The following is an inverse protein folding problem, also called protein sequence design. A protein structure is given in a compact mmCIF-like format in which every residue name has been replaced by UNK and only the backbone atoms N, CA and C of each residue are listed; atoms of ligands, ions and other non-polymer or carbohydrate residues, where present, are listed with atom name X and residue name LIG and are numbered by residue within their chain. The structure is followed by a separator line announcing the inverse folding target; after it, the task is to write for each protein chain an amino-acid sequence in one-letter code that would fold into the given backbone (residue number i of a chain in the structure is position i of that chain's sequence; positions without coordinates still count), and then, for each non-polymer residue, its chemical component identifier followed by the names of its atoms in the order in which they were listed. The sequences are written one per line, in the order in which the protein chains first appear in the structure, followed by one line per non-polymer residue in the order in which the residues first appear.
data_IF_379082609975
#
_entry.id   IF_379082609975
#
_cell.length_a   1.000
_cell.length_b   1.000
_cell.length_c   1.000
_cell.angle_alpha   90.00
_cell.angle_beta   90.00
_cell.angle_gamma   90.00
#
_symmetry.space_group_name_H-M   'P 1'
#
loop_
_entity.id
_entity.type
_entity.pdbx_description
1 polymer ?
#
# COMPACT_ATOMS: atom_id res chain seq x y z
N UNK A 1 -36.02 -37.99 46.10
CA UNK A 1 -35.67 -36.57 45.50
C UNK A 1 -34.51 -36.57 44.20
N UNK A 2 -35.84 -35.64 43.43
CA UNK A 2 -35.00 -35.83 41.84
C UNK A 2 -33.73 -34.67 41.55
N UNK A 3 -32.48 -35.23 40.50
CA UNK A 3 -31.77 -34.53 39.59
C UNK A 3 -32.34 -33.59 39.14
N UNK A 4 -32.39 -31.94 39.21
CA UNK A 4 -32.20 -30.81 38.22
C UNK A 4 -31.11 -30.88 36.93
N UNK A 5 -31.11 -31.39 35.88
CA UNK A 5 -30.62 -31.48 34.70
C UNK A 5 -30.89 -30.19 34.57
N UNK A 6 -29.79 -29.13 34.23
CA UNK A 6 -30.50 -28.08 33.45
C UNK A 6 -29.82 -28.00 32.10
N UNK A 7 -30.79 -27.75 31.02
CA UNK A 7 -30.48 -28.11 29.59
C UNK A 7 -30.20 -26.69 29.08
N UNK A 8 -28.86 -26.52 28.75
CA UNK A 8 -28.56 -25.17 27.86
C UNK A 8 -29.57 -25.12 26.39
N UNK A 9 -29.94 -24.27 25.72
CA UNK A 9 -30.59 -24.36 24.61
C UNK A 9 -29.64 -23.91 23.33
N UNK A 10 -30.03 -24.84 22.00
CA UNK A 10 -28.95 -24.93 21.15
C UNK A 10 -28.17 -23.18 20.96
N UNK A 11 -27.18 -22.63 20.70
CA UNK A 11 -26.77 -21.54 19.70
C UNK A 11 -27.45 -21.60 18.42
N UNK A 12 -27.32 -22.60 18.05
CA UNK A 12 -28.19 -22.73 16.18
C UNK A 12 -29.35 -21.86 15.74
N UNK A 13 -30.22 -21.49 16.52
CA UNK A 13 -31.22 -20.66 16.66
C UNK A 13 -31.37 -19.38 16.63
N UNK A 14 -30.05 -18.39 16.86
CA UNK A 14 -29.56 -17.28 17.06
C UNK A 14 -28.83 -17.03 15.32
N UNK A 15 -28.32 -17.83 15.34
CA UNK A 15 -27.41 -17.51 13.70
C UNK A 15 -28.35 -17.45 12.70
N UNK A 16 -29.47 -17.95 12.44
CA UNK A 16 -30.36 -17.98 11.50
C UNK A 16 -31.25 -16.77 11.40
N UNK A 17 -31.07 -16.56 12.86
CA UNK A 17 -32.07 -15.02 12.31
C UNK A 17 -30.99 -13.74 11.78
N UNK A 18 -29.46 -14.05 12.13
CA UNK A 18 -28.68 -12.82 11.49
C UNK A 18 -28.64 -13.09 9.73
N UNK A 19 -29.05 -14.08 9.49
CA UNK A 19 -28.82 -14.17 7.55
C UNK A 19 -29.55 -14.00 7.53
N UNK A 20 -30.90 -14.31 7.53
CA UNK A 20 -32.31 -13.74 6.94
C UNK A 20 -32.26 -11.85 6.82
N UNK A 21 -31.64 -11.30 7.85
CA UNK A 21 -31.21 -9.80 7.75
C UNK A 21 -30.34 -9.07 6.96
N UNK A 22 -29.42 -9.66 6.53
CA UNK A 22 -28.42 -9.32 5.26
C UNK A 22 -28.69 -9.70 3.87
N UNK A 23 -29.69 -10.46 3.74
CA UNK A 23 -30.75 -11.00 2.05
C UNK A 23 -31.16 -9.53 1.79
N UNK A 24 -31.89 -8.56 2.84
CA UNK A 24 -32.73 -7.43 2.74
C UNK A 24 -31.79 -6.30 1.56
N UNK A 25 -31.04 -5.81 1.97
CA UNK A 25 -29.58 -5.05 1.74
C UNK A 25 -29.11 -4.80 0.28
N UNK A 26 -29.54 -6.13 -0.69
CA UNK A 26 -28.91 -6.14 -1.73
C UNK A 26 -29.83 -5.43 -3.09
N UNK A 27 -29.96 -4.00 -2.66
CA UNK A 27 -30.05 -3.07 -3.83
C UNK A 27 -28.81 -2.77 -4.50
N UNK A 28 -28.92 -3.51 -5.79
CA UNK A 28 -28.01 -2.92 -6.75
C UNK A 28 -28.18 -1.43 -7.33
N UNK A 29 -27.10 -1.22 -7.24
CA UNK A 29 -27.43 0.28 -7.81
C UNK A 29 -27.03 0.11 -9.08
N UNK A 30 -27.71 0.95 -10.24
CA UNK A 30 -27.77 0.69 -11.70
C UNK A 30 -26.43 1.01 -12.12
N UNK A 31 -25.52 0.26 -12.79
CA UNK A 31 -24.23 0.59 -13.65
C UNK A 31 -24.56 1.52 -14.72
N UNK A 32 -24.29 2.62 -13.73
CA UNK A 32 -24.06 4.05 -14.75
C UNK A 32 -22.81 3.86 -16.03
N UNK A 33 -22.98 3.34 -17.46
CA UNK A 33 -21.82 3.27 -17.98
C UNK A 33 -20.95 5.10 -18.07
N UNK A 34 -19.50 4.24 -17.44
CA UNK A 34 -18.94 5.41 -17.10
C UNK A 34 -17.86 5.65 -19.03
N UNK A 35 -18.54 6.66 -18.93
CA UNK A 35 -18.21 7.49 -20.09
C UNK A 35 -16.35 7.07 -20.20
N UNK A 36 -15.87 6.94 -20.68
CA UNK A 36 -14.14 6.49 -20.63
C UNK A 36 -13.83 8.13 -20.06
N UNK A 37 -12.66 7.50 -18.95
CA UNK A 37 -12.32 8.98 -18.64
C UNK A 37 -11.26 9.82 -19.79
N UNK A 38 -11.95 10.78 -18.95
CA UNK A 38 -11.02 12.05 -20.33
C UNK A 38 -9.38 11.74 -19.88
N UNK A 39 -8.21 12.04 -20.35
CA UNK A 39 -7.11 11.82 -19.94
C UNK A 39 -6.66 13.07 -20.01
N UNK A 40 -6.77 13.76 -18.38
CA UNK A 40 -6.74 14.58 -18.13
C UNK A 40 -5.22 15.07 -17.14
N UNK A 41 -4.00 15.64 -18.29
CA UNK A 41 -2.56 15.32 -17.54
C UNK A 41 -2.07 16.33 -16.64
N UNK A 42 -3.09 17.22 -16.44
CA UNK A 42 -2.72 18.42 -15.00
C UNK A 42 -3.31 18.11 -13.76
N UNK A 43 -4.69 17.56 -14.05
CA UNK A 43 -5.24 16.21 -12.96
C UNK A 43 -4.44 14.91 -12.51
N UNK A 44 -3.79 14.44 -13.85
CA UNK A 44 -2.98 13.17 -13.05
C UNK A 44 -1.99 13.79 -12.62
N UNK A 45 -0.98 14.80 -12.78
CA UNK A 45 0.33 15.22 -12.18
C UNK A 45 -0.15 15.89 -10.44
N UNK A 46 -1.24 16.73 -10.65
CA UNK A 46 -2.17 16.87 -9.51
C UNK A 46 -2.22 15.65 -8.50
N UNK A 47 -2.37 14.17 -8.70
CA UNK A 47 -2.83 13.29 -7.88
C UNK A 47 -1.31 12.58 -7.47
N UNK A 48 -0.21 12.76 -8.74
CA UNK A 48 0.84 12.16 -8.62
C UNK A 48 1.65 13.46 -7.17
N UNK A 49 1.37 14.15 -7.33
CA UNK A 49 2.13 14.88 -6.12
C UNK A 49 1.32 15.13 -5.12
N UNK A 50 0.30 15.08 -4.73
CA UNK A 50 -1.05 14.66 -3.97
C UNK A 50 -0.11 13.17 -3.13
N UNK A 51 -0.05 12.10 -4.07
CA UNK A 51 -0.18 11.04 -3.25
C UNK A 51 1.72 10.61 -3.24
N UNK A 52 2.51 11.51 -3.45
CA UNK A 52 3.80 12.08 -2.96
C UNK A 52 4.17 12.75 -1.23
N UNK A 53 3.17 13.45 -1.06
CA UNK A 53 2.84 14.58 0.04
C UNK A 53 2.11 13.07 0.78
N UNK A 54 0.97 12.49 0.95
CA UNK A 54 0.54 11.26 1.60
C UNK A 54 1.40 10.11 1.83
N UNK A 55 2.36 10.27 1.00
CA UNK A 55 3.63 8.84 1.26
C UNK A 55 4.96 9.33 2.29
N UNK A 56 4.59 10.41 2.88
CA UNK A 56 5.67 10.62 3.87
C UNK A 56 4.44 10.32 5.33
N UNK A 57 3.91 9.70 5.40
CA UNK A 57 2.64 9.12 6.56
C UNK A 57 3.04 7.82 6.51
N UNK A 58 3.69 7.03 5.69
CA UNK A 58 3.89 5.97 5.29
C UNK A 58 4.77 4.73 6.67
N UNK A 59 4.18 3.85 7.19
CA UNK A 59 5.01 3.37 8.17
C UNK A 59 5.69 2.53 8.03
N UNK A 60 5.16 1.72 6.70
CA UNK A 60 6.51 0.72 6.01
C UNK A 60 7.35 1.91 4.62
N UNK A 61 8.78 2.06 5.10
CA UNK A 61 9.76 2.73 4.89
C UNK A 61 9.88 2.42 3.58
N UNK A 62 9.88 0.53 3.12
CA UNK A 62 10.29 0.26 1.61
C UNK A 62 9.10 1.29 0.57
N UNK A 63 7.69 1.19 1.10
CA UNK A 63 6.92 1.74 0.39
C UNK A 63 7.06 2.77 -0.15
N UNK A 64 7.29 3.85 1.30
CA UNK A 64 7.37 5.06 0.96
C UNK A 64 8.28 5.72 0.38
N UNK A 65 9.67 5.23 -0.17
CA UNK A 65 10.93 5.19 -0.56
C UNK A 65 10.46 5.00 -2.25
N UNK A 66 9.62 3.69 -2.63
CA UNK A 66 9.08 2.97 -4.14
C UNK A 66 8.29 4.48 -4.21
N UNK A 67 7.12 4.56 -3.80
CA UNK A 67 6.68 6.28 -3.77
C UNK A 67 6.81 7.36 -4.39
N UNK A 68 8.18 7.62 -3.58
CA UNK A 68 8.40 9.03 -3.75
C UNK A 68 9.03 9.02 -5.09
N UNK A 69 10.26 7.82 -5.41
CA UNK A 69 10.63 7.28 -6.41
C UNK A 69 10.11 7.07 -8.06
N UNK A 70 8.96 6.83 -7.59
CA UNK A 70 7.92 6.45 -8.82
C UNK A 70 7.10 7.83 -8.80
N UNK A 71 7.10 8.64 -7.64
CA UNK A 71 6.59 10.29 -7.96
C UNK A 71 7.56 11.21 -8.91
N UNK A 72 8.64 11.04 -8.04
CA UNK A 72 9.77 11.49 -9.16
C UNK A 72 10.02 11.32 -10.52
N UNK A 73 10.07 10.17 -11.03
CA UNK A 73 10.31 9.30 -12.30
C UNK A 73 9.03 10.38 -13.06
N UNK A 74 7.72 9.72 -12.65
CA UNK A 74 6.52 10.66 -13.41
C UNK A 74 6.79 12.09 -13.38
N UNK A 75 7.26 12.98 -12.62
CA UNK A 75 7.04 14.28 -12.35
C UNK A 75 8.58 14.70 -13.37
N UNK A 76 9.74 13.86 -13.43
CA UNK A 76 10.70 14.30 -14.31
C UNK A 76 10.67 15.14 -15.52
N UNK A 77 9.71 14.88 -16.40
CA UNK A 77 9.64 15.24 -17.81
C UNK A 77 8.54 16.51 -17.85
N UNK A 78 8.04 17.00 -16.74
CA UNK A 78 7.51 18.12 -15.86
C UNK A 78 7.84 19.30 -15.10
N UNK A 79 8.48 18.53 -14.03
CA UNK A 79 8.88 19.61 -13.25
C UNK A 79 10.28 18.68 -12.47
N UNK A 80 11.71 18.95 -13.13
CA UNK A 80 12.86 18.65 -12.54
C UNK A 80 13.11 19.03 -11.60
N UNK A 81 12.90 20.25 -11.13
CA UNK A 81 13.53 20.41 -9.52
C UNK A 81 12.77 19.87 -8.71
N UNK A 82 11.03 19.42 -9.09
CA UNK A 82 10.38 19.12 -7.64
C UNK A 82 10.77 17.31 -8.20
N UNK A 83 11.03 17.12 -8.83
CA UNK A 83 11.87 15.55 -8.94
C UNK A 83 13.29 15.46 -7.93
N UNK A 84 13.93 16.22 -8.42
CA UNK A 84 15.08 15.93 -8.24
C UNK A 84 14.92 15.94 -6.74
N UNK A 85 14.26 16.77 -6.06
CA UNK A 85 13.85 17.47 -4.64
C UNK A 85 13.20 15.70 -3.86
N UNK A 86 11.98 15.02 -5.00
CA UNK A 86 11.39 13.94 -4.39
C UNK A 86 12.54 12.76 -4.49
N UNK A 87 13.42 12.81 -5.50
CA UNK A 87 14.23 11.63 -5.46
C UNK A 87 15.49 11.55 -4.17
N UNK A 88 15.94 12.94 -4.16
CA UNK A 88 16.79 13.29 -2.79
C UNK A 88 15.83 13.21 -1.53
N UNK A 89 14.89 12.93 -1.80
CA UNK A 89 14.45 12.94 -0.13
C UNK A 89 14.20 11.33 -0.25
N UNK A 90 14.28 10.50 -1.15
CA UNK A 90 13.97 8.95 -1.55
C UNK A 90 15.08 8.44 -0.88
N UNK A 91 16.36 9.64 -1.42
CA UNK A 91 17.40 8.22 -1.20
C UNK A 91 17.78 8.99 -0.03
N UNK A 92 17.92 10.07 1.05
CA UNK A 92 17.85 10.16 2.24
C UNK A 92 17.23 9.33 3.28
N UNK A 93 15.82 9.07 2.76
CA UNK A 93 15.31 7.89 3.30
C UNK A 93 16.08 6.69 3.45
N UNK A 94 16.40 6.11 1.90
CA UNK A 94 17.08 4.95 1.60
C UNK A 94 18.24 4.67 2.84
N UNK A 95 19.24 5.67 2.33
CA UNK A 95 20.51 5.59 3.35
C UNK A 95 19.77 5.56 5.21
N UNK A 96 18.66 6.27 5.62
CA UNK A 96 18.27 5.80 6.81
C UNK A 96 17.94 4.75 6.96
N UNK A 97 16.98 3.68 6.26
CA UNK A 97 16.77 2.72 6.26
C UNK A 97 17.82 1.73 5.99
N UNK A 98 18.73 1.89 5.25
CA UNK A 98 19.83 0.75 5.36
C UNK A 98 20.45 0.70 6.55
N UNK A 99 20.86 2.19 7.20
CA UNK A 99 22.06 2.49 8.51
C UNK A 99 21.03 1.83 9.83
N UNK A 100 19.34 1.88 9.77
CA UNK A 100 18.61 0.91 10.47
C UNK A 100 18.34 -0.61 10.63
N UNK A 101 18.37 -0.89 9.54
CA UNK A 101 18.66 -2.34 9.12
C UNK A 101 19.77 -2.91 8.69
N UNK A 102 21.14 -2.29 8.63
CA UNK A 102 21.98 -2.58 8.32
C UNK A 102 22.00 -3.32 6.88
N UNK A 103 22.64 -4.72 6.70
CA UNK A 103 22.83 -5.86 5.91
C UNK A 103 21.97 -7.11 5.96
N UNK A 104 21.22 -6.96 7.00
CA UNK A 104 20.67 -7.93 7.90
C UNK A 104 19.88 -8.53 6.96
N UNK A 105 19.22 -8.16 6.15
CA UNK A 105 18.59 -9.11 4.83
C UNK A 105 19.60 -10.02 4.17
N UNK A 106 20.72 -10.52 4.68
CA UNK A 106 21.88 -11.51 4.19
C UNK A 106 22.07 -12.86 5.45
N UNK A 107 21.18 -12.52 6.52
CA UNK A 107 21.69 -13.56 7.55
C UNK A 107 20.46 -14.14 7.36
N UNK A 108 19.72 -14.11 7.09
CA UNK A 108 17.95 -15.03 7.98
C UNK A 108 17.39 -15.87 7.07
N UNK A 109 17.73 -15.35 5.88
CA UNK A 109 17.12 -15.62 4.07
C UNK A 109 17.62 -17.02 3.91
N UNK A 110 16.46 -18.40 4.37
CA UNK A 110 16.80 -19.39 3.73
C UNK A 110 17.82 -19.66 2.14
N UNK A 111 18.60 -19.73 2.01
CA UNK A 111 19.41 -19.87 0.58
C UNK A 111 18.67 -20.51 -0.26
N UNK A 112 17.56 -21.46 -0.18
CA UNK A 112 17.03 -21.81 -1.19
C UNK A 112 15.88 -21.24 -1.75
N UNK A 113 14.76 -20.19 -1.57
CA UNK A 113 13.86 -19.76 -1.95
C UNK A 113 13.08 -18.68 -2.43
N UNK A 114 14.28 -17.46 -1.80
CA UNK A 114 13.92 -16.28 -1.62
C UNK A 114 15.18 -14.99 -1.62
N UNK A 115 15.54 -14.37 -2.70
CA UNK A 115 16.85 -13.53 -2.98
C UNK A 115 16.18 -12.32 -1.78
N UNK A 116 17.30 -11.84 -1.34
CA UNK A 116 16.86 -10.65 -0.41
C UNK A 116 17.02 -9.74 -1.14
N UNK A 117 15.86 -8.60 -0.46
CA UNK A 117 15.30 -7.83 -0.85
C UNK A 117 16.20 -6.63 -0.90
N UNK A 118 15.93 -6.21 -2.21
CA UNK A 118 17.21 -5.27 -2.78
C UNK A 118 17.44 -4.03 -1.74
N UNK A 119 18.51 -3.31 -1.63
CA UNK A 119 19.08 -2.33 -1.05
C UNK A 119 18.56 -0.81 -1.65
N UNK A 120 17.63 -0.18 -0.72
CA UNK A 120 16.44 0.90 -1.43
C UNK A 120 17.82 1.69 -1.96
N UNK A 121 19.08 2.48 -1.95
CA UNK A 121 19.82 2.73 -2.29
C UNK A 121 20.09 2.91 -3.58
N UNK A 122 20.00 1.56 -4.07
CA UNK A 122 20.60 1.13 -5.22
C UNK A 122 19.29 0.99 -6.32
N UNK A 123 18.43 1.18 -5.52
CA UNK A 123 16.45 1.13 -6.54
C UNK A 123 16.56 2.60 -6.87
N UNK A 124 16.66 3.22 -5.89
CA UNK A 124 16.64 4.79 -6.06
C UNK A 124 18.06 5.21 -7.56
N UNK A 125 19.29 5.16 -6.75
CA UNK A 125 20.27 5.70 -7.96
C UNK A 125 20.09 4.23 -9.36
N UNK A 126 19.24 3.54 -9.84
CA UNK A 126 18.84 2.75 -10.70
C UNK A 126 17.37 3.99 -11.45
N UNK A 127 16.69 4.43 -10.73
CA UNK A 127 15.19 4.99 -11.31
C UNK A 127 16.19 6.34 -11.74
N UNK A 128 16.77 7.06 -10.96
CA UNK A 128 17.73 8.37 -11.22
C UNK A 128 18.60 8.40 -12.74
N UNK A 129 19.22 6.84 -13.21
CA UNK A 129 19.98 7.23 -14.17
C UNK A 129 19.33 6.15 -15.49
N UNK A 130 18.20 5.64 -15.04
CA UNK A 130 17.07 4.88 -16.21
C UNK A 130 16.29 5.75 -17.15
#
# INVERSE_FOLDING_TARGET
MPITSHRRPPLFTSLLAFITLCALAANAAPQQKTALPVCDRERALLLVRQQAMEAKSFENRVAQISTLTRAADLLWPFSQDEARALFTQAFTLAVQHFRERGDEFRKDVPKFIVSPPPDQRFVVLRAIGG
#
